data_IF_837220024539
#
_entry.id   IF_837220024539
#
_cell.length_a   1.000
_cell.length_b   1.000
_cell.length_c   1.000
_cell.angle_alpha   90.00
_cell.angle_beta   90.00
_cell.angle_gamma   90.00
#
_symmetry.space_group_name_H-M   'P 1'
#
loop_
_entity.id
_entity.type
_entity.pdbx_description
1 polymer ?
#
# COMPACT_ATOMS: atom_id res chain seq x y z
N UNK A 1 19.23 -8.15 -7.34
CA UNK A 1 17.88 -6.55 -8.02
C UNK A 1 17.05 -7.69 -8.46
N UNK A 2 15.71 -7.40 -7.90
CA UNK A 2 15.01 -8.37 -8.10
C UNK A 2 13.55 -7.41 -8.81
N UNK A 3 13.37 -7.83 -9.66
CA UNK A 3 11.99 -7.02 -10.26
C UNK A 3 10.55 -7.77 -10.47
N UNK A 4 9.13 -7.64 -9.89
CA UNK A 4 8.62 -8.48 -9.13
C UNK A 4 7.11 -7.52 -10.33
N UNK A 5 5.87 -7.87 -11.14
CA UNK A 5 4.89 -7.56 -11.39
C UNK A 5 3.83 -7.69 -10.14
N UNK A 6 3.14 -6.56 -9.97
CA UNK A 6 1.87 -7.10 -9.63
C UNK A 6 0.61 -6.73 -10.52
N UNK A 7 -0.09 -8.06 -10.88
CA UNK A 7 -1.21 -7.61 -11.10
C UNK A 7 -2.46 -7.85 -10.42
N UNK A 8 -3.73 -7.24 -10.34
CA UNK A 8 -4.89 -6.87 -9.46
C UNK A 8 -5.74 -6.59 -10.14
N UNK A 9 -6.94 -6.96 -9.93
CA UNK A 9 -8.05 -6.30 -10.05
C UNK A 9 -8.74 -6.70 -8.72
N UNK A 10 -9.02 -5.35 -8.26
CA UNK A 10 -9.78 -5.23 -7.90
C UNK A 10 -11.45 -4.30 -7.27
N UNK A 11 -12.21 -4.54 -7.98
CA UNK A 11 -13.82 -4.14 -8.56
C UNK A 11 -14.39 -3.37 -7.39
N UNK A 12 -13.60 -3.10 -6.43
CA UNK A 12 -13.90 -1.93 -5.12
C UNK A 12 -14.85 -0.80 -5.14
N UNK A 13 -16.17 -0.51 -5.36
CA UNK A 13 -16.78 0.22 -5.58
C UNK A 13 -17.34 0.33 -6.92
N UNK A 14 -16.97 -0.48 -7.90
CA UNK A 14 -17.89 -0.24 -9.38
C UNK A 14 -18.58 -0.86 -9.55
N UNK A 15 -19.59 -1.74 -8.92
CA UNK A 15 -20.63 -2.08 -8.75
C UNK A 15 -22.08 -0.97 -8.21
N UNK A 16 -21.27 0.12 -7.14
CA UNK A 16 -22.00 1.14 -6.73
C UNK A 16 -22.47 1.24 -5.58
N UNK A 17 -22.74 1.82 -5.00
CA UNK A 17 -23.69 2.14 -2.94
C UNK A 17 -24.29 2.89 -2.75
N UNK A 18 -25.20 2.57 -2.33
CA UNK A 18 -26.34 3.79 -2.45
C UNK A 18 -26.34 3.75 -0.36
N UNK A 19 -26.11 4.82 -0.36
CA UNK A 19 -26.29 5.31 1.46
C UNK A 19 -27.94 5.69 1.97
N UNK A 20 -28.03 5.56 2.78
CA UNK A 20 -29.50 5.85 3.03
C UNK A 20 -29.43 6.02 4.71
N UNK A 21 -29.72 7.37 5.22
CA UNK A 21 -29.80 8.51 6.13
C UNK A 21 -30.46 7.55 7.55
N UNK A 22 -31.17 7.09 7.07
CA UNK A 22 -32.71 6.06 7.97
C UNK A 22 -33.18 4.95 7.25
N UNK A 23 -33.89 4.26 8.00
CA UNK A 23 -34.74 3.43 7.66
C UNK A 23 -35.93 4.22 6.54
N UNK A 24 -36.56 5.43 7.08
CA UNK A 24 -37.22 6.05 6.60
C UNK A 24 -37.18 5.74 5.02
N UNK A 25 -35.72 6.92 4.68
CA UNK A 25 -35.26 6.87 4.02
C UNK A 25 -35.05 5.79 2.84
N UNK A 26 -34.51 4.48 3.44
CA UNK A 26 -35.00 3.21 2.58
C UNK A 26 -36.18 3.14 2.20
N UNK A 27 -36.89 2.76 2.72
CA UNK A 27 -38.50 2.96 2.72
C UNK A 27 -39.19 4.09 1.43
N UNK A 28 -38.05 4.86 1.51
CA UNK A 28 -39.10 6.25 0.58
C UNK A 28 -38.01 6.41 -0.72
N UNK A 29 -37.22 4.79 -1.22
CA UNK A 29 -36.38 5.44 -2.28
C UNK A 29 -35.66 6.25 -1.90
N UNK A 30 -35.19 7.22 -0.96
CA UNK A 30 -34.80 8.32 -1.17
C UNK A 30 -32.98 8.43 -0.18
N UNK A 31 -32.12 8.11 -1.49
CA UNK A 31 -30.85 8.03 -0.74
C UNK A 31 -30.22 9.43 -0.21
N UNK A 32 -29.30 9.18 0.58
CA UNK A 32 -28.52 10.26 0.53
C UNK A 32 -27.07 10.71 0.09
N UNK A 33 -26.60 9.34 -0.33
CA UNK A 33 -25.60 9.54 -0.87
C UNK A 33 -25.65 8.30 -2.11
N UNK A 34 -24.94 8.23 -3.24
CA UNK A 34 -24.70 7.41 -4.09
C UNK A 34 -23.55 7.57 -4.54
N UNK A 35 -22.53 6.20 -4.72
CA UNK A 35 -20.81 6.35 -5.14
C UNK A 35 -20.68 5.22 -6.19
N UNK A 36 -19.83 5.42 -6.85
CA UNK A 36 -19.69 4.44 -7.37
C UNK A 36 -18.07 4.65 -9.15
N UNK A 37 -17.38 3.95 -8.69
CA UNK A 37 -16.31 3.51 -9.55
C UNK A 37 -16.35 3.18 -10.97
N UNK A 38 -16.04 4.20 -12.28
CA UNK A 38 -16.33 3.69 -13.32
C UNK A 38 -14.43 3.85 -14.21
N UNK A 39 -14.29 2.73 -15.31
CA UNK A 39 -13.13 2.56 -16.02
C UNK A 39 -12.77 1.44 -15.75
N UNK A 40 -11.34 1.17 -15.58
CA UNK A 40 -10.80 -0.09 -15.36
C UNK A 40 -10.24 -1.01 -14.25
N UNK A 41 -10.82 -1.54 -13.03
CA UNK A 41 -10.53 -2.23 -11.82
C UNK A 41 -8.97 -2.91 -11.87
N UNK A 42 -9.12 -3.16 -13.02
CA UNK A 42 -7.40 -4.15 -13.19
C UNK A 42 -6.32 -3.04 -13.22
N UNK A 43 -5.21 -3.49 -12.77
CA UNK A 43 -3.95 -2.90 -12.57
C UNK A 43 -2.82 -3.75 -12.86
N UNK A 44 -1.68 -3.37 -13.79
CA UNK A 44 -0.66 -4.15 -13.41
C UNK A 44 0.96 -2.92 -13.38
N UNK A 45 1.57 -3.31 -12.55
CA UNK A 45 2.36 -2.49 -12.87
C UNK A 45 3.78 -3.03 -12.18
N UNK A 46 5.21 -3.07 -12.57
CA UNK A 46 6.48 -3.25 -11.70
C UNK A 46 7.07 -2.52 -10.44
N UNK A 47 7.58 -3.53 -9.88
CA UNK A 47 8.40 -2.74 -9.02
C UNK A 47 9.96 -3.24 -8.88
N UNK A 48 10.86 -2.70 -8.89
CA UNK A 48 12.05 -3.26 -8.53
C UNK A 48 13.20 -3.15 -7.19
N UNK A 49 13.52 -4.32 -6.84
CA UNK A 49 14.44 -4.01 -5.59
C UNK A 49 15.53 -4.02 -5.77
N UNK A 50 16.43 -3.45 -5.12
CA UNK A 50 17.74 -3.23 -5.30
C UNK A 50 18.02 -3.85 -3.18
N UNK A 51 19.51 -4.69 -3.12
CA UNK A 51 19.89 -4.67 -1.88
C UNK A 51 21.08 -4.93 -1.89
N UNK A 52 21.89 -5.01 -1.16
CA UNK A 52 23.40 -5.31 -0.45
C UNK A 52 23.25 -4.84 0.61
N UNK A 53 24.53 -6.38 0.89
CA UNK A 53 25.32 -5.90 2.83
C UNK A 53 26.37 -6.02 2.35
N UNK A 54 27.08 -5.97 3.22
CA UNK A 54 28.26 -5.86 3.89
C UNK A 54 28.38 -6.46 5.45
N UNK A 55 29.42 -7.10 5.30
CA UNK A 55 29.30 -7.71 7.08
C UNK A 55 31.00 -8.34 7.18
N UNK A 56 31.57 -7.48 8.19
CA UNK A 56 32.93 -8.50 9.06
C UNK A 56 32.12 -8.52 10.70
N UNK A 57 33.69 -9.25 10.50
CA UNK A 57 33.75 -10.16 11.83
C UNK A 57 35.66 -10.07 12.53
N UNK A 58 35.69 -9.21 13.42
CA UNK A 58 36.59 -8.91 14.11
C UNK A 58 36.90 -9.92 15.40
N UNK A 59 38.05 -10.57 15.66
CA UNK A 59 38.22 -11.70 17.09
C UNK A 59 39.43 -10.79 17.24
N UNK A 60 39.54 -9.79 17.99
CA UNK A 60 40.18 -8.42 18.21
C UNK A 60 41.76 -9.45 19.35
N UNK A 61 40.50 -10.26 20.04
CA UNK A 61 41.53 -10.78 21.16
C UNK A 61 41.04 -12.04 21.05
N UNK A 62 41.96 -13.42 21.88
CA UNK A 62 40.85 -14.61 21.97
C UNK A 62 39.49 -14.58 22.55
N UNK A 63 39.08 -13.27 23.35
CA UNK A 63 38.38 -13.51 24.09
C UNK A 63 37.19 -12.65 23.79
N UNK A 64 37.50 -11.46 23.02
CA UNK A 64 36.89 -10.38 22.07
C UNK A 64 36.17 -10.55 21.02
N UNK A 65 35.12 -10.74 20.25
CA UNK A 65 34.48 -10.87 18.85
C UNK A 65 34.07 -9.65 18.69
N UNK A 66 33.82 -9.13 17.83
CA UNK A 66 33.10 -7.68 16.67
C UNK A 66 32.36 -8.04 16.22
N UNK A 67 31.28 -7.67 16.10
CA UNK A 67 30.53 -8.48 14.20
C UNK A 67 29.77 -6.97 13.87
N UNK A 68 30.22 -6.41 12.94
CA UNK A 68 29.62 -5.32 12.10
C UNK A 68 29.00 -5.75 10.85
N UNK A 69 27.85 -5.01 10.66
CA UNK A 69 26.96 -5.46 9.47
C UNK A 69 25.92 -3.93 9.06
N UNK A 70 26.22 -4.05 7.79
CA UNK A 70 25.13 -2.65 6.72
C UNK A 70 24.58 -3.27 5.80
N UNK A 71 23.51 -2.83 5.42
CA UNK A 71 22.42 -3.25 4.78
C UNK A 71 22.20 -2.34 4.13
N UNK A 72 22.22 -1.97 2.89
CA UNK A 72 20.96 -1.02 2.41
C UNK A 72 20.10 -1.66 1.20
N UNK A 73 18.80 -1.29 1.58
CA UNK A 73 17.87 -1.84 0.80
C UNK A 73 17.24 -0.37 -0.22
N UNK A 74 16.47 -0.93 -1.79
CA UNK A 74 16.13 0.64 -1.99
C UNK A 74 15.28 -0.19 -2.66
N UNK A 75 13.72 0.10 -2.94
CA UNK A 75 12.70 -0.24 -4.02
C UNK A 75 12.07 0.93 -4.80
N UNK A 76 12.16 0.73 -5.84
CA UNK A 76 11.50 1.72 -6.69
C UNK A 76 10.41 1.58 -7.42
N UNK A 77 9.80 2.40 -6.44
CA UNK A 77 7.68 2.75 -6.80
C UNK A 77 7.77 2.29 -8.39
N UNK A 78 6.84 2.95 -9.08
CA UNK A 78 5.84 3.28 -10.10
C UNK A 78 6.24 4.48 -10.45
N UNK A 79 5.98 5.00 -11.31
CA UNK A 79 5.83 6.94 -11.54
C UNK A 79 4.82 7.34 -10.80
N UNK A 80 4.84 8.97 -10.74
CA UNK A 80 4.05 9.29 -9.47
C UNK A 80 4.20 8.98 -8.41
N UNK A 81 5.26 7.95 -7.26
CA UNK A 81 5.38 7.93 -5.96
C UNK A 81 6.47 8.25 -5.30
N UNK A 82 6.52 9.25 -4.63
CA UNK A 82 8.11 9.33 -3.69
C UNK A 82 8.71 8.01 -3.33
N UNK A 83 9.86 8.23 -4.09
CA UNK A 83 10.75 6.92 -3.93
C UNK A 83 11.89 7.14 -2.28
N UNK A 84 11.86 6.20 -1.67
CA UNK A 84 11.94 5.65 -0.24
C UNK A 84 13.87 5.25 -0.38
N UNK A 85 14.79 6.07 -0.18
CA UNK A 85 15.95 5.95 -0.29
C UNK A 85 16.94 5.77 0.78
N UNK A 86 16.36 6.02 2.06
CA UNK A 86 17.12 5.90 3.26
C UNK A 86 17.55 4.75 4.03
N UNK A 87 16.91 3.55 3.12
CA UNK A 87 16.58 2.29 4.21
C UNK A 87 17.51 1.61 4.14
N UNK A 88 18.89 2.43 5.30
CA UNK A 88 20.15 1.70 5.27
C UNK A 88 20.10 1.13 7.13
N UNK A 89 20.11 -0.23 7.23
CA UNK A 89 20.15 -1.15 8.34
C UNK A 89 21.32 -1.79 8.60
N UNK A 90 22.09 -0.62 9.94
CA UNK A 90 23.59 -1.36 10.56
C UNK A 90 22.83 -2.17 11.13
N UNK A 91 23.80 -2.90 11.60
CA UNK A 91 23.77 -3.73 12.42
C UNK A 91 25.70 -3.82 13.59
N UNK A 92 25.14 -4.24 14.47
CA UNK A 92 26.49 -4.46 15.71
C UNK A 92 26.43 -5.70 16.44
N UNK A 93 27.25 -6.40 16.83
CA UNK A 93 27.14 -7.60 17.87
C UNK A 93 28.28 -7.41 18.31
N UNK A 94 28.52 -7.96 19.85
CA UNK A 94 29.67 -7.73 20.42
C UNK A 94 29.61 -9.30 21.23
N UNK A 95 30.41 -9.90 21.35
CA UNK A 95 31.25 -11.37 22.54
C UNK A 95 32.14 -11.12 23.21
N UNK A 96 32.09 -10.98 24.27
CA UNK A 96 33.22 -11.24 25.57
C UNK A 96 33.13 -11.99 26.16
N UNK A 97 34.57 -12.94 26.53
CA UNK A 97 34.55 -14.07 27.34
C UNK A 97 35.32 -14.21 28.09
N UNK A 98 35.27 -12.51 29.98
CA UNK A 98 36.52 -12.43 30.49
C UNK A 98 36.74 -13.86 31.56
N UNK A 99 36.05 -15.17 30.91
CA UNK A 99 36.91 -16.29 31.86
C UNK A 99 36.36 -17.34 30.97
N UNK A 100 36.97 -18.29 31.30
CA UNK A 100 36.27 -20.11 30.49
C UNK A 100 34.92 -20.38 30.58
N UNK A 101 34.40 -19.77 31.93
CA UNK A 101 33.06 -20.00 32.62
C UNK A 101 31.78 -18.94 31.66
N UNK A 102 32.23 -18.09 31.40
CA UNK A 102 31.54 -17.10 31.05
C UNK A 102 31.58 -16.08 30.19
N UNK A 103 30.46 -16.02 29.23
CA UNK A 103 30.95 -15.32 28.03
C UNK A 103 29.58 -14.14 28.06
N UNK A 104 29.68 -13.00 27.74
CA UNK A 104 28.78 -11.92 27.64
C UNK A 104 28.25 -11.71 25.90
N UNK A 105 26.99 -11.54 25.77
CA UNK A 105 26.99 -11.33 24.43
C UNK A 105 25.67 -9.93 24.00
N UNK A 106 26.25 -8.70 23.97
CA UNK A 106 24.96 -7.85 23.50
C UNK A 106 25.14 -8.16 21.73
N UNK A 107 23.61 -6.81 21.48
CA UNK A 107 23.65 -6.62 19.73
C UNK A 107 22.63 -5.90 20.00
N UNK A 108 22.78 -4.73 18.36
CA UNK A 108 21.79 -3.84 18.18
C UNK A 108 21.98 -3.73 16.89
N UNK A 109 20.28 -3.35 16.06
CA UNK A 109 20.62 -3.38 14.53
C UNK A 109 19.15 -2.74 14.39
N UNK A 110 19.04 -1.91 13.16
CA UNK A 110 17.70 -1.60 12.76
C UNK A 110 17.40 -1.78 11.36
N UNK A 111 16.24 -2.23 10.90
CA UNK A 111 15.29 -2.69 9.96
C UNK A 111 14.93 -2.31 9.45
N UNK A 112 14.56 -2.45 7.89
CA UNK A 112 13.28 -1.61 7.45
C UNK A 112 12.61 -2.51 6.97
N UNK A 113 11.47 -2.25 6.62
CA UNK A 113 9.97 -3.30 5.63
C UNK A 113 10.00 -2.69 4.37
N UNK A 114 9.72 -3.38 3.44
CA UNK A 114 9.31 -3.07 2.25
C UNK A 114 8.08 -2.31 2.25
N UNK A 115 7.48 -1.74 1.00
CA UNK A 115 6.36 -1.50 0.91
C UNK A 115 5.24 -2.55 0.51
N UNK A 116 3.93 -2.48 1.67
CA UNK A 116 3.15 -3.15 1.12
C UNK A 116 2.08 -2.63 -0.52
N UNK A 117 2.63 -3.43 -1.66
CA UNK A 117 2.64 -3.32 -2.93
C UNK A 117 0.87 -3.13 -3.18
N UNK A 118 -0.26 -4.03 -2.67
CA UNK A 118 -1.50 -3.59 -2.06
C UNK A 118 -2.23 -2.46 -1.93
N UNK A 119 -1.28 -1.60 -1.37
CA UNK A 119 -1.53 -0.30 -1.00
C UNK A 119 -1.42 0.80 -2.25
N UNK A 120 -0.46 0.39 -3.10
CA UNK A 120 -0.32 1.17 -4.19
C UNK A 120 -1.68 0.75 -5.29
N UNK A 121 -2.03 -0.32 -5.70
CA UNK A 121 -2.95 -0.41 -6.26
C UNK A 121 -4.35 0.18 -6.34
N UNK A 122 -5.07 0.57 -5.31
CA UNK A 122 -6.16 1.78 -5.49
C UNK A 122 -5.92 3.10 -5.63
N UNK A 123 -4.65 3.46 -5.53
CA UNK A 123 -3.69 4.62 -5.60
C UNK A 123 -3.58 5.20 -7.26
N UNK A 124 -3.20 3.54 -8.06
CA UNK A 124 -2.93 2.97 -9.69
C UNK A 124 -4.13 3.65 -9.87
N UNK A 125 -5.00 2.66 -9.41
CA UNK A 125 -6.24 2.26 -9.81
C UNK A 125 -7.35 3.70 -10.52
N UNK A 126 -7.46 4.30 -9.24
CA UNK A 126 -8.27 5.63 -9.20
C UNK A 126 -7.26 6.63 -9.06
N UNK A 127 -6.94 6.51 -10.51
CA UNK A 127 -5.93 8.18 -10.83
C UNK A 127 -6.37 9.14 -11.63
N UNK A 128 -7.73 8.67 -11.92
CA UNK A 128 -8.31 9.88 -12.68
C UNK A 128 -7.66 9.46 -14.58
N UNK A 129 -7.24 8.46 -14.52
CA UNK A 129 -7.03 7.82 -16.28
C UNK A 129 -6.96 6.83 -16.51
N UNK A 130 -7.20 5.94 -15.48
CA UNK A 130 -7.46 4.67 -15.77
C UNK A 130 -8.61 4.63 -14.88
N UNK A 131 -9.20 4.58 -13.86
CA UNK A 131 -10.50 4.60 -13.26
C UNK A 131 -10.63 6.33 -12.37
N UNK A 132 -11.72 6.25 -11.74
CA UNK A 132 -12.20 7.39 -11.25
C UNK A 132 -13.51 7.06 -10.46
N UNK A 133 -14.18 7.98 -9.42
CA UNK A 133 -15.25 7.95 -8.58
C UNK A 133 -16.01 9.19 -8.42
N UNK A 134 -17.20 8.74 -9.19
CA UNK A 134 -18.04 9.61 -8.68
C UNK A 134 -19.05 9.93 -7.44
N UNK A 135 -19.15 10.85 -7.01
CA UNK A 135 -20.19 10.92 -5.55
C UNK A 135 -21.00 11.88 -6.19
N UNK A 136 -22.64 11.76 -5.55
CA UNK A 136 -23.94 11.97 -6.35
C UNK A 136 -24.20 12.22 -4.79
N UNK A 137 -24.82 13.45 -3.88
CA UNK A 137 -25.37 13.89 -3.13
C UNK A 137 -26.84 14.09 -3.07
N UNK A 138 -27.76 13.57 -2.22
CA UNK A 138 -29.29 14.48 -2.11
C UNK A 138 -29.97 13.85 -3.26
N UNK A 139 -30.65 15.17 -3.81
CA UNK A 139 -31.30 14.93 -5.08
C UNK A 139 -30.95 14.05 -6.68
N UNK A 140 -29.54 14.81 -6.58
CA UNK A 140 -28.72 13.75 -7.41
C UNK A 140 -28.47 12.59 -7.43
N UNK A 141 -28.27 11.95 -5.89
CA UNK A 141 -28.72 10.50 -6.03
C UNK A 141 -29.99 9.66 -5.83
N UNK A 142 -30.72 10.51 -5.30
CA UNK A 142 -32.29 9.92 -5.67
C UNK A 142 -32.55 9.81 -6.91
N UNK A 143 -32.81 10.83 -7.68
CA UNK A 143 -32.13 11.01 -9.56
C UNK A 143 -31.75 9.67 -9.73
N UNK A 144 -30.31 9.31 -9.36
CA UNK A 144 -29.82 8.14 -10.25
C UNK A 144 -30.36 6.70 -9.71
N UNK A 145 -30.65 6.66 -8.13
CA UNK A 145 -31.61 5.41 -7.76
C UNK A 145 -32.74 5.46 -8.24
N UNK A 146 -33.39 6.53 -8.76
CA UNK A 146 -35.15 5.92 -9.67
C UNK A 146 -34.64 5.86 -10.73
N UNK A 147 -33.26 6.36 -11.12
CA UNK A 147 -32.63 5.56 -12.83
C UNK A 147 -32.48 4.75 -13.17
N UNK A 148 -31.57 4.40 -11.92
CA UNK A 148 -31.13 2.51 -12.06
C UNK A 148 -31.69 1.94 -11.44
N UNK A 149 -32.96 2.12 -11.17
CA UNK A 149 -33.74 1.17 -10.18
C UNK A 149 -33.05 0.16 -9.03
N UNK A 150 -32.08 1.38 -8.13
CA UNK A 150 -31.15 1.13 -6.97
C UNK A 150 -30.05 -0.34 -7.18
N UNK A 151 -29.94 -0.15 -8.62
CA UNK A 151 -28.92 -0.87 -9.47
C UNK A 151 -27.47 -0.17 -9.82
N UNK A 152 -26.23 -0.68 -9.81
CA UNK A 152 -25.40 0.30 -10.36
C UNK A 152 -25.48 0.82 -11.66
N UNK A 153 -25.10 1.78 -12.25
CA UNK A 153 -24.86 2.65 -13.30
C UNK A 153 -23.98 1.56 -14.35
N UNK A 154 -24.77 1.73 -15.46
CA UNK A 154 -23.88 0.86 -17.15
C UNK A 154 -22.37 1.97 -17.26
N UNK A 155 -22.86 3.33 -16.91
CA UNK A 155 -21.64 4.76 -17.02
C UNK A 155 -21.76 5.65 -16.76
N UNK A 156 -20.31 6.22 -16.37
CA UNK A 156 -20.81 7.85 -15.29
C UNK A 156 -21.84 8.68 -15.84
N UNK A 157 -22.42 9.31 -14.74
CA UNK A 157 -23.49 10.24 -14.73
C UNK A 157 -22.92 11.44 -15.26
N UNK A 158 -23.91 12.31 -16.18
CA UNK A 158 -23.37 13.52 -16.45
C UNK A 158 -23.94 14.41 -15.16
N UNK A 159 -23.03 15.53 -15.26
CA UNK A 159 -23.23 16.60 -14.47
C UNK A 159 -22.09 16.02 -13.14
N UNK A 160 -21.75 14.69 -12.60
CA UNK A 160 -21.19 14.85 -11.69
C UNK A 160 -19.91 14.45 -11.86
N UNK A 161 -18.70 15.31 -11.31
CA UNK A 161 -17.14 15.33 -11.29
C UNK A 161 -16.95 13.87 -10.58
N UNK A 162 -15.59 13.31 -11.37
CA UNK A 162 -14.90 12.29 -11.23
C UNK A 162 -13.89 12.65 -9.95
#
# INVERSE_FOLDING_TARGET
MNRIRLRADAPDGFEGVYLFGSLGDFLAANPNQFRQAFGSSSVDFPVTSFGGFVQDHWSLARQLTVDLGMRYDFERLPAGFNQDTNNVSPRIGLAWSPSPKWVFRAGYGVFFDRFVLSNLTRAIEKNGLRAFEQVADGNAATNLFVTAKGGPLVGPASGIAP
#
